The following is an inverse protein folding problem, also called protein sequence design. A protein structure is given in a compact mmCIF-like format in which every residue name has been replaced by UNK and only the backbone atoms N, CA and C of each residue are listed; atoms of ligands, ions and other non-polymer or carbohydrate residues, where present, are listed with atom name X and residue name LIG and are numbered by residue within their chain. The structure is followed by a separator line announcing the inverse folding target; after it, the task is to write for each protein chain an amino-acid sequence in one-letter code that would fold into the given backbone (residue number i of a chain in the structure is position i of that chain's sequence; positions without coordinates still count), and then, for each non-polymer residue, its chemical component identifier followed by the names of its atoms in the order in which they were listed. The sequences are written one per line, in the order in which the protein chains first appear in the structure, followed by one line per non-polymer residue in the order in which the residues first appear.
data_IF_084237232654
#
_entry.id   IF_084237232654
#
_cell.length_a   1.000
_cell.length_b   1.000
_cell.length_c   1.000
_cell.angle_alpha   90.00
_cell.angle_beta   90.00
_cell.angle_gamma   90.00
#
_symmetry.space_group_name_H-M   'P 1'
#
loop_
_entity.id
_entity.type
_entity.pdbx_description
1 polymer ?
#
# COMPACT_ATOMS: atom_id res chain seq x y z
N UNK A 1 -6.04 -20.10 8.09
CA UNK A 1 -4.47 -20.42 8.81
C UNK A 1 -3.55 -19.58 8.66
N UNK A 2 -3.55 -18.43 7.78
CA UNK A 2 -2.47 -17.32 8.17
C UNK A 2 -3.20 -16.13 8.87
N UNK A 3 -4.25 -15.92 9.26
CA UNK A 3 -5.43 -15.18 10.22
C UNK A 3 -4.61 -15.29 11.81
N UNK A 4 -4.51 -16.90 12.18
CA UNK A 4 -3.99 -17.24 13.29
C UNK A 4 -2.51 -16.64 13.49
N UNK A 5 -1.73 -16.43 12.59
CA UNK A 5 -0.29 -16.51 12.99
C UNK A 5 -0.01 -14.66 12.60
N UNK A 6 -1.05 -14.33 12.74
CA UNK A 6 -1.05 -12.98 12.94
C UNK A 6 0.07 -12.31 13.82
N UNK A 7 0.27 -13.08 15.45
CA UNK A 7 0.70 -12.32 16.26
C UNK A 7 2.20 -12.25 16.02
N UNK A 8 2.82 -13.56 15.04
CA UNK A 8 3.91 -14.03 14.96
C UNK A 8 4.69 -13.38 13.88
N UNK A 9 3.58 -13.54 12.66
CA UNK A 9 3.77 -12.37 11.78
C UNK A 9 4.56 -11.04 11.89
N UNK A 10 3.65 -10.21 12.90
CA UNK A 10 3.64 -8.70 13.80
C UNK A 10 4.92 -8.85 14.43
N UNK A 11 5.04 -9.42 15.31
CA UNK A 11 6.02 -9.61 15.79
C UNK A 11 7.66 -9.76 14.63
N UNK A 12 7.80 -10.50 13.92
CA UNK A 12 8.73 -10.84 13.23
C UNK A 12 9.24 -9.99 12.20
N UNK A 13 8.15 -9.39 12.24
CA UNK A 13 8.09 -8.20 10.86
C UNK A 13 8.93 -6.69 11.70
N UNK A 14 8.29 -6.87 12.72
CA UNK A 14 8.87 -5.69 13.64
C UNK A 14 10.03 -6.03 13.94
N UNK A 15 10.43 -7.09 14.37
CA UNK A 15 12.00 -7.27 14.83
C UNK A 15 12.95 -7.29 13.76
N UNK A 16 12.56 -7.97 12.60
CA UNK A 16 13.18 -8.02 11.05
C UNK A 16 13.16 -6.40 10.67
N UNK A 17 12.35 -5.67 10.67
CA UNK A 17 12.55 -4.95 10.09
C UNK A 17 13.58 -3.59 11.17
N UNK A 18 13.30 -3.36 12.11
CA UNK A 18 13.88 -2.68 13.12
C UNK A 18 15.30 -3.51 13.08
N UNK A 19 15.89 -4.49 13.04
CA UNK A 19 17.34 -5.33 12.50
C UNK A 19 17.78 -4.29 11.36
N UNK A 20 16.82 -4.38 10.31
CA UNK A 20 17.09 -3.91 8.74
C UNK A 20 17.65 -2.81 8.82
N UNK A 21 16.63 -1.39 9.67
CA UNK A 21 16.88 -0.64 9.73
C UNK A 21 18.03 0.01 11.31
N UNK A 22 18.84 -0.47 11.55
CA UNK A 22 20.05 -0.83 12.26
C UNK A 22 21.18 -1.05 11.80
N UNK A 23 20.59 -2.12 10.80
CA UNK A 23 22.08 -2.50 9.54
C UNK A 23 22.19 -1.42 8.51
N UNK A 24 21.18 -0.06 8.56
CA UNK A 24 21.53 0.58 7.56
C UNK A 24 22.22 1.96 7.71
N UNK A 25 22.64 1.80 9.23
CA UNK A 25 22.46 2.84 9.99
C UNK A 25 21.68 3.69 11.22
N UNK A 26 21.16 2.69 11.27
CA UNK A 26 20.06 3.25 12.48
C UNK A 26 19.52 4.29 12.05
N UNK A 27 18.79 5.11 13.05
CA UNK A 27 17.60 6.11 13.11
C UNK A 27 17.75 7.07 12.03
N UNK A 28 19.26 7.23 12.21
CA UNK A 28 19.20 8.17 10.88
C UNK A 28 20.08 7.33 9.82
N UNK A 29 19.31 7.21 8.85
CA UNK A 29 20.06 6.57 7.52
C UNK A 29 21.55 6.58 7.26
N UNK A 30 22.58 5.92 7.50
CA UNK A 30 24.07 6.07 6.70
C UNK A 30 23.52 6.04 5.23
N UNK A 31 24.14 7.02 4.11
CA UNK A 31 23.63 6.48 3.04
C UNK A 31 25.12 6.24 2.74
N UNK A 32 26.27 6.03 3.41
CA UNK A 32 27.87 4.82 3.23
C UNK A 32 27.38 3.58 2.77
N UNK A 33 28.12 3.58 1.62
CA UNK A 33 27.69 1.95 1.36
C UNK A 33 28.09 1.22 1.41
N UNK A 34 27.60 -0.60 1.89
CA UNK A 34 28.08 -0.90 2.45
C UNK A 34 28.74 -2.28 1.61
N UNK A 35 30.34 -1.66 1.98
CA UNK A 35 31.42 -1.99 1.04
C UNK A 35 32.00 -3.75 1.67
N UNK A 36 31.48 -4.06 3.00
CA UNK A 36 31.79 -5.62 3.59
C UNK A 36 30.98 -6.69 2.54
N UNK A 37 30.97 -7.54 1.80
CA UNK A 37 30.83 -8.37 0.92
C UNK A 37 29.42 -9.39 1.67
N UNK A 38 29.95 -9.81 3.12
CA UNK A 38 29.91 -10.74 3.62
C UNK A 38 28.24 -9.74 4.94
N UNK A 39 28.38 -8.48 4.74
CA UNK A 39 27.53 -8.01 5.85
C UNK A 39 26.83 -7.43 4.80
N UNK A 40 27.07 -7.45 3.70
CA UNK A 40 25.86 -6.73 2.41
C UNK A 40 25.00 -8.40 1.95
N UNK A 41 25.59 -9.53 2.23
CA UNK A 41 24.78 -10.19 1.96
C UNK A 41 23.73 -10.36 3.33
N UNK A 42 24.53 -9.88 4.49
CA UNK A 42 23.85 -10.50 5.79
C UNK A 42 22.68 -9.41 5.20
N UNK A 43 22.54 -8.30 5.52
CA UNK A 43 21.81 -7.27 5.29
C UNK A 43 20.88 -7.63 3.99
N UNK A 44 20.72 -7.78 3.57
CA UNK A 44 19.75 -7.72 1.92
C UNK A 44 19.05 -9.61 2.30
N UNK A 45 19.61 -10.15 3.04
CA UNK A 45 18.86 -11.43 3.71
C UNK A 45 18.06 -11.25 4.80
N UNK A 46 18.89 -9.99 5.82
CA UNK A 46 17.51 -9.26 6.67
C UNK A 46 16.53 -8.33 6.10
N UNK A 47 16.65 -7.71 5.26
CA UNK A 47 15.80 -6.95 4.53
C UNK A 47 14.48 -7.58 3.56
N UNK A 48 14.91 -8.94 3.12
CA UNK A 48 14.00 -9.78 2.17
C UNK A 48 13.09 -10.34 3.23
N UNK A 49 13.93 -10.47 4.62
CA UNK A 49 12.90 -11.71 5.34
C UNK A 49 11.88 -10.29 5.60
N UNK A 50 12.60 -8.97 6.16
CA UNK A 50 11.67 -8.36 6.82
C UNK A 50 10.33 -7.70 5.76
N UNK A 51 10.60 -7.58 4.81
CA UNK A 51 9.87 -7.30 3.46
C UNK A 51 8.51 -8.37 3.19
N UNK A 52 9.14 -9.43 3.36
CA UNK A 52 8.42 -10.44 3.14
C UNK A 52 7.22 -10.67 4.54
N UNK A 53 7.97 -10.90 5.56
CA UNK A 53 7.38 -11.10 6.89
C UNK A 53 6.15 -9.65 7.25
N UNK A 54 6.74 -8.42 6.29
CA UNK A 54 5.73 -7.68 6.85
C UNK A 54 4.46 -7.73 5.85
N UNK A 55 4.43 -8.36 4.74
CA UNK A 55 3.33 -8.33 3.83
C UNK A 55 2.65 -9.21 4.51
N UNK A 56 3.18 -10.39 4.88
CA UNK A 56 2.22 -11.41 5.82
C UNK A 56 1.76 -11.23 7.19
N UNK A 57 2.17 -10.07 7.73
CA UNK A 57 1.81 -9.56 8.91
C UNK A 57 0.69 -8.49 7.85
N UNK A 58 0.46 -7.44 7.77
CA UNK A 58 -0.22 -6.30 7.05
C UNK A 58 -2.06 -7.39 6.75
N UNK A 59 -1.15 -8.68 5.68
CA UNK A 59 -2.37 -9.36 5.34
C UNK A 59 -3.33 -9.90 6.48
N UNK A 60 -2.29 -10.73 7.19
CA UNK A 60 -3.02 -11.41 8.62
C UNK A 60 -3.86 -10.46 9.01
N UNK A 61 -3.08 -8.86 9.45
CA UNK A 61 -4.16 -7.84 10.22
C UNK A 61 -5.53 -7.73 9.66
N UNK A 62 -5.18 -7.76 8.28
CA UNK A 62 -6.19 -7.18 7.36
C UNK A 62 -7.87 -8.35 7.56
N UNK A 63 -6.96 -9.58 7.59
CA UNK A 63 -7.88 -10.86 7.63
C UNK A 63 -8.87 -10.84 8.86
N UNK A 64 -8.00 -10.37 9.72
CA UNK A 64 -8.20 -10.17 11.53
C UNK A 64 -9.41 -9.10 11.56
N UNK A 65 -9.00 -7.85 11.12
CA UNK A 65 -9.53 -6.66 11.88
C UNK A 65 -10.53 -6.19 10.41
N UNK A 66 -10.21 -6.26 9.26
CA UNK A 66 -11.00 -5.88 7.75
C UNK A 66 -11.71 -6.60 6.89
N UNK A 67 -12.14 -7.86 7.66
CA UNK A 67 -12.68 -9.04 6.63
C UNK A 67 -14.11 -8.64 6.59
N UNK A 68 -14.96 -7.98 7.68
CA UNK A 68 -16.11 -7.26 7.62
C UNK A 68 -16.06 -6.18 6.34
N UNK A 69 -17.38 -7.34 5.55
CA UNK A 69 -18.04 -5.85 4.72
C UNK A 69 -17.96 -4.32 4.92
N UNK A 70 -16.97 -3.44 3.78
CA UNK A 70 -17.24 -2.13 4.03
C UNK A 70 -17.27 -1.43 2.89
N UNK A 71 -18.10 -0.68 2.02
CA UNK A 71 -18.44 0.20 1.03
C UNK A 71 -17.67 1.04 0.90
N UNK A 72 -16.64 1.59 1.76
CA UNK A 72 -15.35 2.66 2.08
C UNK A 72 -14.54 1.94 1.45
N UNK A 73 -14.33 0.38 2.17
CA UNK A 73 -13.11 -0.29 1.92
C UNK A 73 -13.30 -0.84 0.30
N UNK A 74 -14.27 -0.91 0.17
CA UNK A 74 -14.67 -1.64 -1.29
C UNK A 74 -14.28 -0.67 -1.91
N UNK A 75 -14.62 1.11 -2.22
CA UNK A 75 -14.20 1.99 -2.83
C UNK A 75 -12.61 2.09 -2.75
N UNK A 76 -12.38 2.53 -1.79
CA UNK A 76 -10.82 2.47 -2.09
C UNK A 76 -10.03 1.39 -2.50
N UNK A 77 -10.24 0.41 -2.51
CA UNK A 77 -9.50 -1.21 -3.11
C UNK A 77 -9.92 -0.64 -4.63
N UNK A 78 -10.92 -0.59 -5.32
CA UNK A 78 -11.47 -0.09 -6.61
C UNK A 78 -10.21 0.83 -6.73
N UNK A 79 -10.25 1.84 -5.91
CA UNK A 79 -9.46 3.05 -6.53
C UNK A 79 -8.18 3.09 -6.18
N UNK A 80 -7.17 2.11 -5.55
CA UNK A 80 -5.94 1.88 -5.59
C UNK A 80 -5.32 1.42 -6.35
N UNK A 81 -6.00 0.95 -7.86
CA UNK A 81 -5.01 0.67 -9.43
C UNK A 81 -5.52 1.89 -9.76
N UNK A 82 -6.15 2.53 -9.71
CA UNK A 82 -5.71 4.01 -10.53
C UNK A 82 -4.91 4.70 -10.03
N UNK A 83 -4.42 4.72 -8.23
CA UNK A 83 -3.72 5.28 -7.74
C UNK A 83 -2.63 5.28 -8.08
N UNK A 84 -2.20 3.61 -8.39
CA UNK A 84 -0.74 2.97 -8.41
C UNK A 84 0.15 3.36 -9.89
N UNK A 85 -1.36 3.53 -10.99
CA UNK A 85 -0.92 4.21 -12.44
C UNK A 85 -0.58 5.74 -11.96
N UNK A 86 -1.39 6.75 -11.58
CA UNK A 86 -1.02 7.64 -11.45
C UNK A 86 -0.32 8.74 -10.46
N UNK A 87 -0.26 7.87 -9.26
CA UNK A 87 0.84 8.55 -8.18
C UNK A 87 2.18 8.99 -8.56
N UNK A 88 2.93 7.77 -9.40
CA UNK A 88 4.62 8.26 -9.78
C UNK A 88 5.04 9.25 -10.07
N UNK A 89 4.08 9.87 -11.27
CA UNK A 89 4.32 10.93 -12.16
C UNK A 89 4.11 12.18 -11.25
N UNK A 90 2.83 11.98 -10.49
CA UNK A 90 2.38 13.19 -9.21
C UNK A 90 3.18 12.79 -7.74
N UNK A 91 4.16 11.85 -7.66
CA UNK A 91 5.43 11.81 -6.28
C UNK A 91 6.14 12.71 -6.92
N UNK A 92 6.77 12.26 -8.08
CA UNK A 92 8.05 13.18 -8.96
C UNK A 92 7.44 14.86 -8.94
N UNK A 93 6.69 15.24 -9.33
CA UNK A 93 6.34 16.20 -9.65
C UNK A 93 5.85 17.08 -8.03
N UNK A 94 5.67 16.67 -7.45
CA UNK A 94 5.50 16.78 -5.54
C UNK A 94 6.91 17.32 -5.47
N UNK A 95 7.53 16.39 -5.53
CA UNK A 95 9.16 16.20 -5.13
C UNK A 95 9.70 17.50 -5.57
N UNK A 96 9.61 17.96 -6.76
CA UNK A 96 10.02 18.89 -7.73
C UNK A 96 9.88 20.19 -6.76
N UNK A 97 8.42 19.98 -6.78
CA UNK A 97 7.26 21.38 -6.27
C UNK A 97 8.25 21.68 -4.98
N UNK A 98 8.21 20.85 -4.05
CA UNK A 98 8.73 20.84 -2.56
C UNK A 98 10.25 21.10 -2.27
N UNK A 99 11.49 21.16 -3.44
CA UNK A 99 12.37 21.53 -3.34
C UNK A 99 12.92 22.38 -2.68
N UNK A 100 12.66 23.90 -2.94
CA UNK A 100 12.77 24.86 -2.38
C UNK A 100 11.53 25.50 -1.13
N UNK A 101 10.49 24.59 -0.47
CA UNK A 101 10.04 24.87 0.20
C UNK A 101 10.79 24.81 1.50
N UNK A 102 10.32 26.12 2.16
CA UNK A 102 10.96 25.95 3.68
C UNK A 102 10.50 25.09 4.93
N UNK A 103 9.43 24.09 4.62
CA UNK A 103 9.20 22.93 5.54
C UNK A 103 10.39 21.90 5.98
N UNK A 104 9.99 21.75 7.27
CA UNK A 104 10.58 20.50 7.79
C UNK A 104 10.30 19.61 7.23
N UNK A 105 11.45 18.31 6.94
CA UNK A 105 11.10 17.02 5.91
C UNK A 105 9.72 16.50 6.22
N UNK A 106 9.94 16.16 7.50
CA UNK A 106 8.16 15.74 7.81
C UNK A 106 7.16 16.36 7.17
N UNK A 107 7.31 17.73 7.20
CA UNK A 107 6.07 18.71 6.53
C UNK A 107 5.73 18.30 5.23
N UNK A 108 6.96 18.61 4.36
CA UNK A 108 7.21 17.80 3.27
C UNK A 108 6.58 16.96 2.53
N UNK A 109 6.92 15.35 3.06
CA UNK A 109 6.58 14.10 3.46
C UNK A 109 4.97 14.61 3.43
N UNK A 110 4.28 15.06 4.06
CA UNK A 110 2.89 14.96 4.57
C UNK A 110 2.33 15.46 3.57
N UNK A 111 3.01 16.68 2.68
CA UNK A 111 1.90 17.89 1.94
C UNK A 111 1.91 17.25 0.88
N UNK A 112 3.60 15.93 0.54
CA UNK A 112 3.04 15.37 -0.69
C UNK A 112 2.50 14.55 -0.95
N UNK A 113 2.09 13.19 -0.38
CA UNK A 113 1.83 12.32 0.66
C UNK A 113 -0.32 12.32 0.32
N UNK A 114 -0.20 13.81 1.36
CA UNK A 114 -1.70 14.09 0.87
C UNK A 114 -2.04 14.95 -0.10
N UNK A 115 -1.27 15.74 -0.36
CA UNK A 115 -1.32 16.02 -2.40
C UNK A 115 -1.63 15.07 -3.18
N UNK A 116 -0.87 14.24 -3.50
CA UNK A 116 -0.52 12.93 -4.12
C UNK A 116 -1.93 12.35 -4.32
N UNK A 117 -2.19 11.82 -3.35
CA UNK A 117 -3.36 10.82 -2.95
C UNK A 117 -4.63 11.92 -3.09
N UNK A 118 -5.45 13.04 -2.97
CA UNK A 118 -6.09 13.74 -2.50
C UNK A 118 -6.69 14.02 -4.50
N UNK A 119 -5.32 14.57 -5.21
CA UNK A 119 -5.19 14.65 -6.49
C UNK A 119 -5.50 13.37 -7.34
N UNK A 120 -4.90 12.07 -6.65
CA UNK A 120 -5.57 10.86 -7.42
C UNK A 120 -6.57 10.05 -7.13
N UNK A 121 -7.37 10.67 -5.90
CA UNK A 121 -8.28 9.82 -6.10
C UNK A 121 -9.56 10.84 -6.49
N UNK A 122 -9.24 12.39 -6.40
CA UNK A 122 -10.15 13.26 -7.53
C UNK A 122 -10.44 13.05 -8.88
N UNK A 123 -9.09 12.37 -9.63
CA UNK A 123 -9.00 12.29 -10.55
C UNK A 123 -9.60 10.90 -11.00
N UNK A 124 -9.61 9.66 -10.09
CA UNK A 124 -10.41 8.48 -10.31
C UNK A 124 -11.70 9.12 -10.11
N UNK A 125 -12.22 9.74 -9.37
CA UNK A 125 -14.02 9.89 -9.30
C UNK A 125 -14.00 10.99 -10.53
N UNK A 126 -13.59 11.57 -10.92
CA UNK A 126 -13.71 12.12 -11.99
C UNK A 126 -13.65 11.86 -13.43
N UNK A 127 -12.61 11.15 -13.33
CA UNK A 127 -12.12 10.68 -14.82
C UNK A 127 -12.12 9.03 -15.02
N UNK A 128 -12.45 8.45 -13.94
CA UNK A 128 -12.60 7.11 -13.78
C UNK A 128 -13.98 6.27 -13.75
N UNK A 129 -14.21 6.85 -12.51
CA UNK A 129 -15.41 6.18 -11.86
C UNK A 129 -16.98 6.97 -13.22
N UNK A 130 -16.95 8.31 -13.33
CA UNK A 130 -17.83 8.48 -14.87
C UNK A 130 -17.68 8.40 -16.19
N UNK A 131 -16.75 7.61 -16.30
CA UNK A 131 -16.09 7.24 -17.98
C UNK A 131 -15.64 6.28 -18.06
N UNK A 132 -15.54 5.71 -19.52
CA UNK A 132 -15.21 4.62 -19.73
C UNK A 132 -13.89 3.82 -19.24
N UNK A 133 -13.08 4.58 -19.04
CA UNK A 133 -11.44 3.88 -18.60
C UNK A 133 -11.90 3.01 -17.20
N UNK A 134 -13.01 3.13 -16.33
CA UNK A 134 -13.05 2.06 -15.21
C UNK A 134 -13.50 1.14 -15.82
N UNK A 135 -13.92 1.13 -17.32
CA UNK A 135 -15.18 -0.42 -17.88
C UNK A 135 -13.66 -1.03 -18.17
N UNK A 136 -12.58 -0.51 -18.77
CA UNK A 136 -11.52 -1.22 -19.61
C UNK A 136 -10.62 -1.30 -18.81
N UNK A 137 -10.59 -0.49 -17.07
CA UNK A 137 -8.83 -1.35 -16.76
C UNK A 137 -9.82 -1.93 -15.25
N UNK A 138 -11.19 -2.32 -14.63
CA UNK A 138 -11.29 -2.70 -13.65
C UNK A 138 -11.93 -4.25 -14.12
N UNK A 139 -12.19 -4.24 -15.31
CA UNK A 139 -12.63 -5.54 -16.29
C UNK A 139 -13.86 -5.66 -15.94
N UNK A 140 -15.07 -5.33 -15.07
CA UNK A 140 -16.41 -5.76 -14.36
C UNK A 140 -16.85 -4.42 -13.96
N UNK A 141 -18.40 -3.90 -14.00
CA UNK A 141 -18.67 -3.27 -13.63
C UNK A 141 -19.05 -4.04 -11.66
N UNK A 142 -18.38 -3.09 -10.66
CA UNK A 142 -19.19 -3.14 -9.78
C UNK A 142 -20.52 -2.96 -9.13
N UNK A 143 -21.20 -3.91 -9.47
CA UNK A 143 -22.39 -3.58 -9.10
C UNK A 143 -22.67 -2.75 -8.08
N UNK A 144 -23.20 -1.57 -8.27
CA UNK A 144 -24.14 -0.96 -6.58
C UNK A 144 -25.27 -1.85 -6.25
N UNK A 145 -25.52 -2.86 -6.23
CA UNK A 145 -26.84 -3.43 -5.79
C UNK A 145 -25.73 -5.18 -5.33
N UNK A 146 -26.38 -5.40 -3.97
CA UNK A 146 -26.47 -6.64 -3.50
C UNK A 146 -26.87 -7.69 -4.59
N UNK A 147 -26.03 -8.49 -4.68
CA UNK A 147 -26.56 -10.31 -5.15
C UNK A 147 -28.10 -10.31 -4.85
N UNK A 148 -29.08 -10.12 -5.57
CA UNK A 148 -30.43 -10.53 -5.05
C UNK A 148 -30.06 -12.38 -5.42
N UNK A 149 -30.37 -12.42 -3.87
CA UNK A 149 -30.34 -14.38 -4.08
C UNK A 149 -30.94 -14.91 -5.39
N UNK A 150 -30.38 -15.81 -5.78
CA UNK A 150 -30.64 -16.30 -6.71
C UNK A 150 -31.40 -17.18 -6.02
N UNK A 151 -33.25 -17.09 -6.11
CA UNK A 151 -34.25 -17.93 -6.16
C UNK A 151 -33.52 -19.22 -6.46
N UNK A 152 -33.48 -20.27 -5.59
CA UNK A 152 -33.54 -21.86 -6.11
C UNK A 152 -34.89 -22.33 -6.99
N UNK A 153 -34.61 -22.08 -8.62
CA UNK A 153 -35.69 -22.51 -9.49
C UNK A 153 -35.62 -24.10 -8.38
N UNK A 154 -37.38 -24.65 -8.29
CA UNK A 154 -37.46 -25.77 -7.70
C UNK A 154 -37.08 -26.63 -8.82
N UNK A 155 -36.46 -27.71 -9.26
CA UNK A 155 -36.85 -29.04 -10.05
C UNK A 155 -38.31 -29.67 -10.09
N UNK A 156 -38.66 -29.06 -11.05
CA UNK A 156 -40.05 -30.05 -11.39
C UNK A 156 -39.44 -31.00 -12.25
#
# INVERSE_FOLDING_TARGET
RIERLWPMFTVVAFGSGAGALMLSGGPVPALAPVTDPSLKLFAACVHALAVYTSTFAVTALSLRFLSGYSATRRYLADASYWVYIVHLPLVMAGQVLMLDAPLPWWGKLASVVVGVMAISLLSYELLVRHTFIGKALNGRRVPWRRPTDAVAVPAE
#
